data_IF_173681827437
#
_entry.id   IF_173681827437
#
_cell.length_a   1.000
_cell.length_b   1.000
_cell.length_c   1.000
_cell.angle_alpha   90.00
_cell.angle_beta   90.00
_cell.angle_gamma   90.00
#
_symmetry.space_group_name_H-M   'P 1'
#
loop_
_entity.id
_entity.type
_entity.pdbx_description
1 polymer ?
#
# COMPACT_ATOMS: atom_id res chain seq x y z
N UNK A 1 21.93 18.41 -55.32
CA UNK A 1 22.35 19.77 -54.14
C UNK A 1 21.38 19.76 -53.33
N UNK A 2 21.86 19.38 -52.49
CA UNK A 2 21.76 19.53 -50.88
C UNK A 2 22.04 21.28 -50.94
N UNK A 3 20.48 21.71 -50.53
CA UNK A 3 20.63 23.07 -50.46
C UNK A 3 21.03 24.19 -48.89
N UNK A 4 21.97 24.98 -49.41
CA UNK A 4 22.71 25.67 -48.48
C UNK A 4 21.75 25.92 -47.34
N UNK A 5 20.60 25.85 -47.26
CA UNK A 5 19.86 26.44 -46.72
C UNK A 5 19.58 24.98 -45.32
N UNK A 6 19.58 23.97 -46.05
CA UNK A 6 19.24 22.83 -44.94
C UNK A 6 20.37 22.51 -44.50
N UNK A 7 22.03 22.83 -45.02
CA UNK A 7 23.13 22.97 -44.30
C UNK A 7 23.03 23.64 -43.06
N UNK A 8 22.63 25.19 -43.30
CA UNK A 8 22.63 26.09 -42.38
C UNK A 8 21.73 25.86 -41.55
N UNK A 9 20.63 25.55 -41.55
CA UNK A 9 19.38 24.78 -40.55
C UNK A 9 20.20 23.61 -39.84
N UNK A 10 21.09 22.28 -40.18
CA UNK A 10 21.34 21.45 -39.70
C UNK A 10 22.71 21.68 -38.92
N UNK A 11 22.94 22.67 -38.85
CA UNK A 11 24.18 23.28 -38.21
C UNK A 11 23.82 23.89 -36.88
N UNK A 12 22.43 24.78 -37.55
CA UNK A 12 22.02 25.97 -36.61
C UNK A 12 21.13 24.51 -35.37
N UNK A 13 20.39 23.57 -35.95
CA UNK A 13 19.90 23.18 -35.12
C UNK A 13 19.95 21.70 -34.38
N UNK A 14 21.67 21.32 -34.63
CA UNK A 14 22.44 20.41 -34.53
C UNK A 14 21.58 18.77 -34.60
N UNK A 15 20.67 18.66 -35.27
CA UNK A 15 19.99 17.13 -35.58
C UNK A 15 18.88 17.40 -35.06
N UNK A 16 18.23 18.90 -34.26
CA UNK A 16 16.62 18.60 -34.50
C UNK A 16 15.99 18.93 -34.91
N UNK A 17 14.53 18.63 -35.04
CA UNK A 17 13.47 19.70 -35.95
C UNK A 17 13.26 20.69 -35.86
N UNK A 18 13.43 21.48 -35.09
CA UNK A 18 13.13 23.26 -34.53
C UNK A 18 13.84 23.41 -33.22
N UNK A 19 14.04 24.83 -33.08
CA UNK A 19 15.04 25.37 -32.03
C UNK A 19 14.63 24.70 -30.63
N UNK A 20 12.82 25.13 -30.51
CA UNK A 20 12.72 24.23 -29.17
C UNK A 20 13.66 22.92 -28.43
N UNK A 21 12.93 21.94 -29.72
CA UNK A 21 13.74 20.50 -29.24
C UNK A 21 15.15 20.67 -29.50
N UNK A 22 15.84 21.77 -29.70
CA UNK A 22 17.48 21.60 -29.78
C UNK A 22 17.45 22.57 -28.81
N UNK A 23 16.52 23.23 -27.80
CA UNK A 23 16.92 23.59 -26.12
C UNK A 23 16.67 22.06 -25.15
N UNK A 24 15.49 21.45 -25.75
CA UNK A 24 15.20 20.29 -24.78
C UNK A 24 16.20 19.44 -24.91
N UNK A 25 17.42 18.94 -26.19
CA UNK A 25 18.36 18.18 -25.90
C UNK A 25 19.58 18.73 -25.34
N UNK A 26 19.80 19.96 -25.49
CA UNK A 26 21.22 20.63 -25.12
C UNK A 26 20.39 20.79 -23.34
N UNK A 27 19.54 21.24 -22.90
CA UNK A 27 19.14 21.22 -21.54
C UNK A 27 19.31 19.29 -20.79
N UNK A 28 18.58 18.78 -21.73
CA UNK A 28 18.83 16.98 -20.98
C UNK A 28 20.66 16.44 -21.54
N UNK A 29 21.56 17.36 -22.32
CA UNK A 29 22.63 17.10 -22.49
C UNK A 29 23.38 17.31 -20.83
N UNK A 30 23.10 18.40 -21.06
CA UNK A 30 23.95 19.48 -19.80
C UNK A 30 23.29 18.41 -18.18
N UNK A 31 21.88 18.48 -18.15
CA UNK A 31 21.80 17.26 -16.73
C UNK A 31 22.39 16.27 -16.88
N UNK A 32 22.57 15.42 -17.75
CA UNK A 32 23.36 13.70 -17.83
C UNK A 32 24.96 14.07 -17.56
N UNK A 33 25.73 15.47 -18.30
CA UNK A 33 26.55 15.95 -17.57
C UNK A 33 26.30 15.90 -16.42
N UNK A 34 25.82 16.87 -15.69
CA UNK A 34 25.72 17.56 -14.54
C UNK A 34 25.89 15.99 -13.43
N UNK A 35 24.65 15.11 -13.91
CA UNK A 35 24.71 14.18 -12.98
C UNK A 35 25.77 13.01 -12.77
N UNK A 36 26.64 12.57 -13.95
CA UNK A 36 27.79 12.31 -13.69
C UNK A 36 29.20 12.94 -12.83
N UNK A 37 28.74 14.18 -12.35
CA UNK A 37 29.86 15.51 -11.43
C UNK A 37 29.28 15.73 -10.48
N UNK A 38 28.15 15.40 -10.26
CA UNK A 38 28.02 15.86 -8.99
C UNK A 38 27.71 15.12 -7.72
N UNK A 39 27.81 15.73 -6.83
CA UNK A 39 28.60 15.51 -5.29
C UNK A 39 27.11 14.50 -4.90
N UNK A 40 25.75 14.65 -4.89
CA UNK A 40 24.71 13.85 -4.45
C UNK A 40 24.43 13.10 -5.42
N UNK A 41 25.22 12.49 -6.58
CA UNK A 41 25.02 11.60 -7.57
C UNK A 41 25.34 10.21 -7.03
N UNK A 42 24.73 9.28 -7.04
CA UNK A 42 24.84 8.20 -6.46
C UNK A 42 24.54 6.81 -7.49
N UNK A 43 25.17 5.62 -7.25
CA UNK A 43 24.25 4.14 -8.22
C UNK A 43 23.42 3.34 -7.12
N UNK A 44 22.15 3.48 -7.51
CA UNK A 44 21.31 2.86 -6.67
C UNK A 44 20.90 1.57 -7.52
N UNK A 45 19.98 0.94 -6.57
CA UNK A 45 19.41 -0.37 -7.42
C UNK A 45 18.07 0.58 -7.48
N UNK A 46 17.21 -0.18 -8.23
CA UNK A 46 15.68 0.41 -8.67
C UNK A 46 14.97 -0.88 -9.21
N UNK A 47 13.84 -1.14 -9.11
CA UNK A 47 12.44 -1.98 -9.39
C UNK A 47 12.10 -1.15 -10.79
N UNK A 48 12.03 -1.96 -12.03
CA UNK A 48 11.11 -1.67 -13.36
C UNK A 48 9.76 -1.40 -12.73
N UNK A 49 8.67 -0.13 -13.39
CA UNK A 49 7.79 -1.02 -13.49
C UNK A 49 6.61 -1.89 -13.40
N UNK A 50 5.81 -2.24 -12.20
CA UNK A 50 5.65 -3.85 -11.59
C UNK A 50 7.04 -4.89 -11.11
N UNK A 51 7.85 -4.17 -10.95
CA UNK A 51 9.19 -5.08 -10.67
C UNK A 51 8.81 -5.44 -8.99
N UNK A 52 9.41 -6.75 -8.43
CA UNK A 52 9.18 -7.07 -7.13
C UNK A 52 10.69 -6.33 -6.50
N UNK A 53 10.55 -5.95 -5.35
CA UNK A 53 11.85 -5.01 -4.69
C UNK A 53 13.13 -6.46 -4.11
N UNK A 54 13.36 -7.07 -4.80
CA UNK A 54 14.21 -8.40 -4.96
C UNK A 54 15.79 -7.55 -5.42
N UNK A 55 16.53 -7.83 -4.06
CA UNK A 55 17.80 -7.33 -4.48
C UNK A 55 18.28 -7.91 -6.14
N UNK A 56 18.30 -8.91 -5.71
CA UNK A 56 19.28 -9.76 -6.88
C UNK A 56 18.60 -8.99 -8.42
N UNK A 57 17.38 -8.82 -8.81
CA UNK A 57 16.60 -9.14 -9.35
C UNK A 57 16.86 -7.18 -10.24
N UNK A 58 16.70 -6.59 -9.17
CA UNK A 58 16.90 -5.50 -9.34
C UNK A 58 18.31 -4.40 -10.58
N UNK A 59 17.54 -3.48 -11.18
CA UNK A 59 18.14 -2.75 -12.18
C UNK A 59 19.08 -1.92 -11.28
N UNK A 60 20.35 -1.07 -12.18
CA UNK A 60 21.05 -0.12 -11.70
C UNK A 60 20.65 0.71 -12.33
N UNK A 61 20.88 1.87 -11.76
CA UNK A 61 21.00 3.71 -12.66
C UNK A 61 21.92 4.47 -11.55
N UNK A 62 22.51 5.39 -12.22
CA UNK A 62 23.36 6.45 -11.89
C UNK A 62 21.57 8.10 -11.62
N UNK A 63 21.55 8.18 -10.29
CA UNK A 63 20.70 9.03 -9.74
C UNK A 63 21.35 10.20 -8.87
N UNK A 64 20.67 11.61 -8.83
CA UNK A 64 20.69 12.54 -7.95
C UNK A 64 19.92 12.34 -6.75
N UNK A 65 20.77 11.86 -5.55
CA UNK A 65 19.89 12.30 -4.35
C UNK A 65 19.94 13.70 -3.47
N UNK A 66 18.97 13.66 -2.79
CA UNK A 66 18.82 15.32 -2.03
C UNK A 66 18.03 15.64 -0.91
N UNK A 67 18.10 15.82 0.04
CA UNK A 67 17.45 15.76 1.12
C UNK A 67 16.47 17.42 0.43
N UNK A 68 15.24 16.83 1.25
CA UNK A 68 13.96 17.95 1.47
C UNK A 68 14.53 19.39 2.38
N UNK A 69 14.83 20.15 2.37
CA UNK A 69 14.84 21.36 2.74
C UNK A 69 13.10 21.44 3.59
N UNK A 70 12.99 20.88 4.01
CA UNK A 70 11.50 21.06 5.17
C UNK A 70 11.84 21.67 6.31
N UNK A 71 11.21 23.15 6.57
CA UNK A 71 10.63 23.53 7.35
C UNK A 71 9.81 22.79 8.31
N UNK A 72 9.22 22.02 7.98
CA UNK A 72 7.68 21.25 8.11
C UNK A 72 8.33 20.18 9.42
N UNK A 73 8.06 19.88 10.71
CA UNK A 73 9.00 19.17 11.60
C UNK A 73 7.71 17.70 11.36
N UNK A 74 7.25 17.28 9.92
CA UNK A 74 6.20 16.48 10.09
C UNK A 74 6.99 15.54 8.47
N UNK A 75 7.83 15.98 7.76
CA UNK A 75 8.92 15.27 6.71
C UNK A 75 9.61 14.21 7.42
N UNK A 76 9.08 12.53 7.30
CA UNK A 76 9.50 11.62 7.56
C UNK A 76 10.45 11.07 6.63
N UNK A 77 11.64 11.54 6.93
CA UNK A 77 13.02 10.96 6.22
C UNK A 77 12.24 10.92 4.48
N UNK A 78 12.15 11.86 3.67
CA UNK A 78 11.61 12.12 2.48
C UNK A 78 12.82 12.68 1.67
N UNK A 79 13.06 12.03 0.70
CA UNK A 79 14.17 12.71 -0.10
C UNK A 79 13.78 13.01 -1.82
N UNK A 80 14.28 13.59 -2.34
CA UNK A 80 14.44 14.13 -3.54
C UNK A 80 15.44 12.99 -4.75
N UNK A 81 14.66 12.53 -5.64
CA UNK A 81 15.26 11.91 -6.25
C UNK A 81 14.89 12.24 -7.88
N UNK A 82 16.28 12.69 -8.29
CA UNK A 82 16.27 12.99 -9.92
C UNK A 82 17.07 12.15 -10.98
N UNK A 83 16.78 11.92 -11.83
CA UNK A 83 17.37 11.00 -12.66
C UNK A 83 16.95 11.04 -14.35
N UNK A 84 17.62 10.36 -15.26
CA UNK A 84 17.29 10.51 -16.88
C UNK A 84 16.02 10.30 -17.05
N UNK A 85 15.82 10.99 -18.03
CA UNK A 85 14.19 11.19 -18.85
C UNK A 85 13.98 8.90 -19.22
N UNK A 86 15.05 8.36 -19.92
CA UNK A 86 15.05 7.21 -20.34
C UNK A 86 14.91 6.01 -19.20
N UNK A 87 15.18 6.07 -17.89
CA UNK A 87 15.08 5.60 -17.08
C UNK A 87 13.58 4.82 -16.94
N UNK A 88 13.48 3.57 -17.09
CA UNK A 88 12.08 3.04 -16.94
C UNK A 88 11.55 2.83 -15.54
N UNK A 89 11.12 4.15 -14.90
CA UNK A 89 10.67 3.90 -13.13
C UNK A 89 9.89 4.43 -13.65
N UNK A 90 8.54 4.49 -12.70
CA UNK A 90 7.54 5.38 -12.66
C UNK A 90 7.22 5.56 -10.75
N UNK A 91 6.03 6.02 -10.13
CA UNK A 91 5.81 6.13 -9.02
C UNK A 91 4.99 5.14 -8.64
N UNK A 92 5.63 4.57 -7.47
CA UNK A 92 5.19 2.69 -6.85
C UNK A 92 6.25 1.99 -6.76
N UNK A 93 7.98 2.54 -8.21
CA UNK A 93 9.06 1.59 -7.61
C UNK A 93 9.55 1.78 -6.16
N UNK A 94 10.32 1.16 -6.11
CA UNK A 94 11.10 0.66 -5.26
C UNK A 94 12.60 0.83 -5.48
N UNK A 95 13.00 2.09 -4.42
CA UNK A 95 14.80 2.54 -4.59
C UNK A 95 15.60 1.87 -3.60
N UNK A 96 16.57 1.21 -3.87
CA UNK A 96 17.53 0.84 -2.62
C UNK A 96 18.65 1.30 -2.71
N UNK A 97 19.45 2.11 -1.86
CA UNK A 97 20.24 3.21 -1.55
C UNK A 97 20.41 3.16 -0.26
N UNK A 98 22.09 2.98 -0.05
CA UNK A 98 22.49 3.23 1.31
C UNK A 98 21.79 2.02 2.34
N UNK A 99 21.68 1.02 1.95
CA UNK A 99 21.30 -0.20 2.54
C UNK A 99 20.08 -0.19 3.28
N UNK A 100 19.30 0.50 2.41
CA UNK A 100 17.59 1.20 2.57
C UNK A 100 16.95 1.11 1.84
N UNK A 101 15.76 0.72 1.83
CA UNK A 101 14.42 1.40 1.13
C UNK A 101 13.81 2.26 0.82
N UNK A 102 13.58 2.67 -0.60
CA UNK A 102 12.74 3.98 -0.75
C UNK A 102 11.80 3.51 -1.33
N UNK A 103 10.41 3.61 -1.19
CA UNK A 103 9.42 3.81 -2.26
C UNK A 103 9.37 5.23 -2.79
N UNK A 104 8.87 5.16 -4.40
CA UNK A 104 9.17 6.70 -5.09
C UNK A 104 7.28 6.92 -4.97
N UNK A 105 7.34 7.97 -4.18
CA UNK A 105 5.58 8.44 -4.03
C UNK A 105 5.01 9.16 -4.89
N UNK A 106 5.41 10.36 -5.47
CA UNK A 106 5.13 11.54 -6.50
C UNK A 106 6.27 11.37 -7.50
N UNK A 107 5.81 11.56 -8.96
CA UNK A 107 6.36 12.66 -9.96
C UNK A 107 6.31 13.72 -10.19
N UNK A 108 6.86 14.51 -9.85
CA UNK A 108 6.99 16.15 -10.33
C UNK A 108 6.98 16.06 -11.58
N UNK A 109 5.55 16.96 -12.27
CA UNK A 109 5.33 16.94 -13.83
C UNK A 109 6.11 18.60 -14.16
N UNK A 110 7.29 17.98 -14.79
CA UNK A 110 7.96 19.18 -15.13
C UNK A 110 7.62 20.10 -16.76
N UNK A 111 7.52 21.00 -17.20
CA UNK A 111 7.06 21.54 -18.33
C UNK A 111 7.81 21.03 -19.24
N UNK A 112 9.19 20.94 -19.14
CA UNK A 112 10.17 20.91 -20.17
C UNK A 112 10.61 19.53 -19.33
N UNK A 113 10.57 18.48 -20.52
CA UNK A 113 11.01 16.66 -20.38
C UNK A 113 12.39 16.90 -20.13
N UNK A 114 13.32 17.48 -19.53
CA UNK A 114 14.93 16.75 -18.97
C UNK A 114 15.59 15.79 -18.51
N UNK A 115 14.48 16.01 -17.37
CA UNK A 115 14.95 14.53 -16.24
C UNK A 115 13.53 14.00 -15.68
N UNK A 116 13.47 13.12 -15.06
CA UNK A 116 12.50 12.47 -13.70
C UNK A 116 12.74 13.32 -12.31
N UNK A 117 12.13 13.71 -11.67
CA UNK A 117 11.51 13.79 -10.20
C UNK A 117 11.17 13.28 -9.65
N UNK A 118 11.33 12.50 -8.90
CA UNK A 118 10.47 11.91 -7.38
C UNK A 118 10.67 12.34 -6.98
N UNK A 119 10.04 12.47 -5.60
CA UNK A 119 9.79 12.09 -4.15
C UNK A 119 9.92 10.69 -3.54
N UNK A 120 10.63 10.45 -2.88
CA UNK A 120 11.40 9.23 -2.43
C UNK A 120 10.65 9.41 -0.52
N UNK A 121 10.15 8.35 -0.26
CA UNK A 121 9.73 8.10 1.11
C UNK A 121 10.20 6.66 1.71
N UNK A 122 11.32 6.84 2.94
CA UNK A 122 11.56 5.72 3.66
C UNK A 122 10.39 4.47 3.72
N UNK A 123 11.15 3.28 3.58
CA UNK A 123 10.27 2.01 3.62
C UNK A 123 11.62 2.03 5.38
N UNK A 124 10.61 1.36 6.43
CA UNK A 124 10.46 1.88 7.76
C UNK A 124 10.01 0.06 8.11
N UNK A 125 9.65 -0.39 7.55
CA UNK A 125 9.36 -2.10 7.68
C UNK A 125 9.11 -2.54 6.23
N UNK A 126 9.54 -4.64 6.59
CA UNK A 126 9.40 -5.26 5.75
C UNK A 126 8.58 -6.23 6.34
N UNK A 127 7.30 -6.13 5.15
CA UNK A 127 5.91 -7.42 5.64
C UNK A 127 6.21 -8.34 4.41
N UNK A 128 6.01 -9.61 5.52
CA UNK A 128 5.93 -10.31 4.59
C UNK A 128 4.71 -11.11 4.87
N UNK A 129 4.51 -11.13 2.96
CA UNK A 129 2.83 -11.24 2.40
C UNK A 129 3.21 -12.63 1.89
N UNK A 130 2.19 -13.69 1.91
CA UNK A 130 2.17 -14.73 1.17
C UNK A 130 1.28 -14.52 0.04
N UNK A 131 1.45 -14.85 -1.38
CA UNK A 131 0.97 -14.71 -2.75
C UNK A 131 1.22 -15.93 -3.18
N UNK A 132 0.19 -16.72 -3.54
CA UNK A 132 -0.18 -18.36 -4.43
C UNK A 132 1.30 -19.11 -3.69
N UNK A 133 1.29 -19.18 -2.10
CA UNK A 133 2.18 -20.12 -1.36
C UNK A 133 3.84 -19.69 -1.42
N UNK A 134 4.07 -18.33 -1.89
CA UNK A 134 5.03 -18.35 -1.68
C UNK A 134 5.30 -16.93 -1.05
N UNK A 135 5.97 -16.72 -0.11
CA UNK A 135 6.19 -15.23 1.03
C UNK A 135 7.14 -14.69 0.05
N UNK A 136 6.91 -13.41 0.03
CA UNK A 136 7.50 -12.02 -0.62
C UNK A 136 7.68 -11.12 0.39
N UNK A 137 9.26 -11.13 0.41
CA UNK A 137 9.24 -9.11 1.69
C UNK A 137 9.26 -8.17 0.65
N UNK A 138 7.82 -7.40 1.57
CA UNK A 138 7.91 -6.40 0.69
C UNK A 138 8.07 -4.94 1.96
N UNK A 139 8.62 -4.11 1.20
CA UNK A 139 9.33 -3.09 1.86
C UNK A 139 7.97 -2.19 2.14
N UNK A 140 7.56 -1.68 3.30
CA UNK A 140 6.75 -0.48 3.50
C UNK A 140 7.46 0.48 4.29
N UNK A 141 6.10 1.69 3.86
CA UNK A 141 6.61 2.72 4.83
C UNK A 141 5.46 3.06 5.82
N UNK A 142 5.45 2.50 6.97
CA UNK A 142 4.20 2.38 7.93
C UNK A 142 3.86 4.26 8.93
N UNK A 143 3.24 4.53 8.91
CA UNK A 143 2.74 5.66 9.39
C UNK A 143 1.74 5.35 10.49
N UNK A 144 2.25 5.99 11.77
CA UNK A 144 1.47 6.13 12.76
C UNK A 144 0.18 6.99 12.56
N UNK A 145 -0.88 6.87 12.66
CA UNK A 145 -2.39 7.94 12.44
C UNK A 145 -2.37 8.17 14.51
N UNK A 146 -1.77 9.44 14.25
CA UNK A 146 -2.10 10.70 15.60
C UNK A 146 -3.39 11.06 14.84
N UNK A 147 -4.62 10.26 15.39
CA UNK A 147 -5.47 12.09 14.82
C UNK A 147 -5.13 13.37 15.89
N UNK A 148 -4.40 13.97 14.88
CA UNK A 148 -4.29 15.82 14.98
C UNK A 148 -5.60 15.47 14.68
N UNK A 149 -7.09 15.80 15.10
CA UNK A 149 -8.15 17.04 15.19
C UNK A 149 -7.27 17.98 14.86
N UNK A 150 -7.45 18.32 13.46
CA UNK A 150 -7.87 19.87 13.38
C UNK A 150 -9.04 20.64 13.19
N UNK A 151 -8.81 21.27 14.61
CA UNK A 151 -10.20 22.06 15.09
C UNK A 151 -10.81 21.87 16.00
N UNK A 152 -10.11 21.01 17.22
CA UNK A 152 -10.62 21.25 18.35
C UNK A 152 -9.30 21.97 19.71
N UNK A 153 -9.50 23.46 19.64
CA UNK A 153 -9.00 23.79 20.74
C UNK A 153 -9.76 23.59 22.01
N UNK A 154 -9.70 22.90 22.62
CA UNK A 154 -9.58 22.05 23.85
C UNK A 154 -8.65 21.26 24.27
N UNK A 155 -7.75 21.70 25.45
CA UNK A 155 -6.90 20.92 25.63
C UNK A 155 -7.29 19.41 26.72
N UNK A 156 -8.09 18.47 25.36
CA UNK A 156 -8.18 16.98 26.31
C UNK A 156 -7.21 16.26 25.51
N UNK A 157 -6.09 15.77 26.28
CA UNK A 157 -5.44 14.41 25.62
C UNK A 157 -6.25 13.43 25.43
N UNK A 158 -7.18 13.03 24.79
CA UNK A 158 -7.57 11.84 23.91
C UNK A 158 -6.18 11.36 23.67
N UNK A 159 -5.64 10.83 23.84
CA UNK A 159 -4.54 9.67 23.22
C UNK A 159 -5.72 8.64 22.91
N UNK A 160 -6.65 8.26 22.47
CA UNK A 160 -6.98 7.26 21.77
C UNK A 160 -5.59 6.27 21.13
N UNK A 161 -5.21 5.33 21.76
CA UNK A 161 -4.41 4.90 21.18
C UNK A 161 -5.30 3.82 19.96
N UNK A 162 -5.29 4.83 19.36
CA UNK A 162 -6.15 3.95 17.53
C UNK A 162 -5.87 2.70 17.25
N UNK A 163 -5.67 1.83 17.58
CA UNK A 163 -4.55 0.62 16.54
C UNK A 163 -4.75 0.88 15.22
N UNK A 164 -5.27 1.62 14.58
CA UNK A 164 -4.68 2.04 12.90
C UNK A 164 -3.56 3.12 12.34
N UNK A 165 -3.26 2.61 11.53
CA UNK A 165 -1.66 2.60 10.76
C UNK A 165 -2.08 2.50 9.48
N UNK A 166 -1.42 3.86 8.93
CA UNK A 166 -1.61 3.95 6.92
C UNK A 166 0.08 3.33 6.77
N UNK A 167 0.20 2.34 5.63
CA UNK A 167 1.02 1.71 4.86
C UNK A 167 0.58 2.32 4.02
N UNK A 168 2.13 2.63 3.02
CA UNK A 168 2.46 2.55 2.20
C UNK A 168 3.36 1.76 1.01
N UNK A 169 2.66 1.58 -0.09
CA UNK A 169 3.57 0.35 -0.57
C UNK A 169 3.42 0.17 -2.23
N UNK A 170 4.69 -0.09 -2.46
CA UNK A 170 4.34 0.16 -4.06
C UNK A 170 3.84 -0.64 -4.84
N UNK A 171 2.72 -0.12 -5.97
CA UNK A 171 2.21 -0.97 -6.22
C UNK A 171 2.75 -2.10 -7.53
N UNK A 172 2.55 -3.21 -7.75
CA UNK A 172 3.08 -4.20 -7.80
C UNK A 172 2.11 -5.22 -7.94
N UNK A 173 1.76 -6.68 -8.81
CA UNK A 173 0.69 -7.37 -9.02
C UNK A 173 0.57 -8.40 -7.85
N UNK A 174 1.50 -8.36 -6.94
CA UNK A 174 0.88 -8.86 -5.75
C UNK A 174 0.21 -8.12 -4.52
N UNK A 175 0.80 -6.61 -4.71
CA UNK A 175 -0.19 -5.63 -3.25
C UNK A 175 -1.26 -5.07 -4.18
N UNK A 176 -1.39 -4.89 -5.19
CA UNK A 176 -2.87 -5.00 -5.96
C UNK A 176 -3.89 -6.05 -6.01
N UNK A 177 -3.29 -7.54 -5.59
CA UNK A 177 -3.95 -8.78 -5.85
C UNK A 177 -4.70 -8.41 -3.87
N UNK A 178 -4.33 -7.93 -3.35
CA UNK A 178 -4.55 -8.25 -1.53
C UNK A 178 -5.69 -7.70 -1.92
N UNK A 179 -6.62 -7.93 -1.02
CA UNK A 179 -8.60 -7.47 -1.09
C UNK A 179 -8.46 -6.85 0.19
N UNK A 180 -9.26 -5.39 0.74
CA UNK A 180 -10.09 -5.05 1.83
C UNK A 180 -10.59 -6.37 3.35
N UNK A 181 -10.06 -6.57 3.97
CA UNK A 181 -10.20 -7.77 4.81
C UNK A 181 -9.03 -8.20 5.22
N UNK A 182 -7.84 -8.19 3.96
CA UNK A 182 -7.12 -9.17 4.37
C UNK A 182 -5.98 -8.65 5.81
N UNK A 183 -6.01 -9.88 6.30
CA UNK A 183 -4.53 -9.80 7.77
C UNK A 183 -2.93 -9.44 7.01
N UNK A 184 -2.81 -8.90 7.50
CA UNK A 184 -1.32 -8.53 7.62
C UNK A 184 -0.59 -8.75 9.11
N UNK A 185 0.70 -9.05 8.99
CA UNK A 185 1.40 -9.14 10.34
C UNK A 185 2.14 -7.71 10.37
N UNK A 186 2.55 -7.10 11.47
CA UNK A 186 3.62 -6.10 11.39
C UNK A 186 5.07 -6.09 11.92
N UNK A 187 4.52 -7.17 13.05
CA UNK A 187 5.43 -7.58 14.07
C UNK A 187 5.16 -8.77 14.86
N UNK A 188 5.80 -9.64 15.17
CA UNK A 188 5.40 -10.70 16.11
C UNK A 188 4.47 -10.19 17.25
N UNK A 189 2.85 -11.09 17.04
CA UNK A 189 1.85 -10.54 17.85
C UNK A 189 1.23 -9.71 17.57
N UNK A 190 0.98 -8.60 16.28
CA UNK A 190 0.82 -7.25 15.94
C UNK A 190 -0.16 -8.09 14.48
N UNK A 191 -1.00 -8.49 14.37
CA UNK A 191 -1.99 -8.58 13.41
C UNK A 191 -2.54 -7.60 13.33
N UNK A 192 -2.86 -6.94 11.71
CA UNK A 192 -3.57 -6.29 11.53
C UNK A 192 -4.38 -6.57 10.34
N UNK A 193 -5.58 -6.25 10.52
CA UNK A 193 -6.88 -5.65 9.08
C UNK A 193 -6.78 -4.86 8.00
N UNK A 194 -6.66 -5.19 6.86
CA UNK A 194 -7.01 -4.24 5.67
C UNK A 194 -8.30 -3.69 5.96
N UNK A 195 -8.54 -2.33 6.59
CA UNK A 195 -10.10 -1.84 6.49
C UNK A 195 -10.15 -1.06 5.42
N UNK A 196 -9.08 -0.57 4.18
CA UNK A 196 -9.39 0.56 3.24
C UNK A 196 -8.70 0.56 2.38
N UNK A 197 -8.42 0.64 1.09
CA UNK A 197 -7.20 0.75 0.19
C UNK A 197 -7.95 1.91 -0.60
N UNK A 198 -6.81 3.20 -0.40
CA UNK A 198 -6.54 3.45 -1.40
C UNK A 198 -5.76 3.73 -3.12
N UNK A 199 -6.16 3.36 -4.02
CA UNK A 199 -4.74 3.34 -4.76
C UNK A 199 -4.88 4.40 -5.63
N UNK A 200 -5.82 5.39 -6.19
CA UNK A 200 -6.25 6.44 -7.11
C UNK A 200 -5.37 7.44 -6.80
N UNK A 201 -5.07 7.49 -5.22
CA UNK A 201 -4.30 8.84 -5.07
C UNK A 201 -2.85 9.22 -5.90
N UNK A 202 -2.38 8.35 -5.81
CA UNK A 202 -1.05 8.09 -6.54
C UNK A 202 -0.76 7.25 -7.78
N UNK A 203 -1.52 7.85 -9.00
CA UNK A 203 -1.44 6.67 -9.91
C UNK A 203 -0.03 7.06 -10.56
N UNK A 204 0.47 5.54 -11.26
CA UNK A 204 1.42 6.36 -12.77
C UNK A 204 1.23 7.30 -13.32
N UNK A 205 1.74 7.96 -14.23
CA UNK A 205 1.77 8.77 -15.22
C UNK A 205 1.42 8.64 -16.70
N UNK A 206 1.95 6.98 -16.95
CA UNK A 206 1.90 6.71 -18.05
C UNK A 206 0.80 5.84 -18.60
N UNK A 207 0.02 5.31 -17.32
CA UNK A 207 -1.36 4.36 -17.49
C UNK A 207 -2.43 4.81 -16.87
N UNK A 208 -2.10 5.38 -15.43
CA UNK A 208 -3.22 5.77 -14.64
C UNK A 208 -3.26 4.53 -13.19
N UNK A 209 -2.56 3.81 -13.91
CA UNK A 209 -2.76 2.00 -12.81
C UNK A 209 -1.94 2.75 -11.47
N UNK A 210 -2.50 1.88 -10.36
CA UNK A 210 -2.45 2.01 -9.18
C UNK A 210 -0.36 2.59 -9.31
N UNK A 211 0.07 3.43 -8.71
CA UNK A 211 1.42 3.05 -8.63
C UNK A 211 1.84 2.98 -6.94
N UNK A 212 1.58 3.77 -6.13
CA UNK A 212 1.79 3.96 -4.36
C UNK A 212 0.45 3.26 -4.03
N UNK A 213 0.16 2.93 -3.22
CA UNK A 213 -0.97 2.19 -2.73
C UNK A 213 -1.14 2.28 -1.55
N UNK A 214 -2.18 3.24 -0.81
CA UNK A 214 -2.23 3.43 1.05
C UNK A 214 -3.13 2.44 1.79
N UNK A 215 -2.76 1.69 2.45
CA UNK A 215 -3.84 1.08 2.96
C UNK A 215 -4.05 1.45 4.48
N UNK A 216 -5.15 1.60 5.01
CA UNK A 216 -5.27 1.91 6.20
C UNK A 216 -6.20 0.60 6.97
N UNK A 217 -4.99 0.25 7.97
CA UNK A 217 -5.52 -0.73 8.58
C UNK A 217 -5.59 -0.66 9.86
N UNK A 218 -6.56 -1.30 10.71
CA UNK A 218 -6.86 -1.92 12.29
C UNK A 218 -6.11 -3.12 12.35
N UNK A 219 -5.72 -2.89 13.95
CA UNK A 219 -5.54 -3.77 15.03
C UNK A 219 -6.51 -5.31 15.03
N UNK A 220 -6.45 -6.30 14.90
CA UNK A 220 -7.03 -7.26 14.93
C UNK A 220 -6.18 -8.20 16.02
N UNK A 221 -7.09 -9.50 16.33
CA UNK A 221 -6.82 -10.69 17.15
C UNK A 221 -5.59 -11.48 16.10
N UNK A 222 -4.87 -12.27 17.02
CA UNK A 222 -4.10 -13.53 16.85
C UNK A 222 -4.95 -14.76 16.31
N UNK A 223 -4.63 -15.43 15.64
CA UNK A 223 -5.28 -16.91 15.10
C UNK A 223 -4.31 -17.57 15.21
N UNK A 224 -4.68 -18.96 15.88
CA UNK A 224 -3.67 -20.05 16.00
C UNK A 224 -2.70 -19.98 14.74
N UNK A 225 -3.74 -20.22 13.48
CA UNK A 225 -2.87 -20.63 12.16
C UNK A 225 -1.76 -19.46 11.73
N UNK A 226 -1.83 -18.36 12.14
CA UNK A 226 -0.92 -17.04 11.87
C UNK A 226 0.49 -17.54 12.39
N UNK A 227 1.27 -17.85 11.05
CA UNK A 227 2.62 -18.04 11.21
C UNK A 227 3.43 -16.58 12.08
N UNK A 228 3.63 -17.04 13.39
CA UNK A 228 4.58 -15.81 14.37
C UNK A 228 5.98 -15.87 14.01
N UNK A 229 6.36 -16.91 13.84
CA UNK A 229 7.74 -16.94 13.52
C UNK A 229 8.51 -16.53 12.02
N UNK A 230 7.61 -16.61 11.14
CA UNK A 230 7.71 -15.64 9.71
C UNK A 230 7.00 -14.44 9.47
N UNK A 231 6.38 -13.96 10.44
CA UNK A 231 5.63 -12.63 10.36
C UNK A 231 4.58 -12.39 9.75
N UNK A 232 3.74 -13.87 8.99
CA UNK A 232 3.08 -13.99 8.21
C UNK A 232 1.85 -14.32 8.86
N UNK A 233 0.40 -13.39 8.67
CA UNK A 233 -0.65 -13.34 8.91
C UNK A 233 -1.61 -14.14 7.93
N UNK A 234 -2.16 -15.24 8.68
CA UNK A 234 -3.33 -16.49 7.98
C UNK A 234 -4.52 -15.75 7.27
N UNK A 235 -4.72 -16.16 5.99
CA UNK A 235 -5.44 -15.48 4.91
C UNK A 235 -6.13 -16.64 4.20
N UNK A 236 -7.03 -16.94 4.70
CA UNK A 236 -7.74 -18.28 4.20
C UNK A 236 -8.48 -18.15 2.75
N UNK A 237 -9.29 -16.90 2.82
CA UNK A 237 -9.40 -15.88 1.34
C UNK A 237 -8.96 -15.95 0.12
N UNK A 238 -7.35 -16.08 0.33
CA UNK A 238 -6.11 -16.39 -0.22
C UNK A 238 -5.71 -17.47 -0.74
N UNK A 239 -5.90 -18.87 -0.09
CA UNK A 239 -6.18 -19.89 -0.28
C UNK A 239 -6.84 -20.51 -1.71
N UNK A 240 -5.87 -20.98 -2.64
CA UNK A 240 -6.14 -21.17 -4.30
C UNK A 240 -7.13 -22.13 -3.93
N UNK A 241 -6.96 -23.23 -3.08
CA UNK A 241 -7.84 -24.56 -2.79
C UNK A 241 -9.41 -23.92 -2.56
N UNK A 242 -9.46 -22.76 -1.20
CA UNK A 242 -10.59 -22.58 -1.05
C UNK A 242 -11.59 -21.72 -1.94
N UNK A 243 -12.15 -22.72 -2.29
CA UNK A 243 -12.95 -22.62 -4.13
C UNK A 243 -14.56 -21.58 -3.10
N UNK A 244 -13.73 -20.19 -3.14
CA UNK A 244 -14.27 -19.65 -2.51
C UNK A 244 -16.17 -19.66 -2.44
N UNK A 245 -16.66 -20.60 -0.85
CA UNK A 245 -17.52 -20.99 -0.67
C UNK A 245 -17.30 -20.95 0.54
N UNK A 246 -17.57 -19.56 1.49
CA UNK A 246 -17.86 -19.78 2.68
C UNK A 246 -18.44 -20.47 3.56
N UNK A 247 -17.90 -21.26 4.66
CA UNK A 247 -18.81 -22.27 5.53
C UNK A 247 -20.13 -21.62 6.06
N UNK A 248 -19.57 -20.43 6.25
CA UNK A 248 -20.51 -19.44 7.33
C UNK A 248 -21.75 -19.17 6.27
N UNK A 249 -22.73 -19.38 6.65
CA UNK A 249 -24.15 -19.09 5.39
C UNK A 249 -24.51 -17.84 6.09
N UNK A 250 -24.40 -16.69 5.36
CA UNK A 250 -25.60 -15.52 5.83
C UNK A 250 -24.83 -14.28 4.71
N UNK A 251 -25.44 -13.20 5.18
CA UNK A 251 -25.39 -12.19 4.16
C UNK A 251 -23.49 -11.22 4.34
N UNK A 252 -23.20 -11.25 3.15
CA UNK A 252 -21.88 -10.56 2.85
C UNK A 252 -21.91 -9.06 3.46
N UNK A 253 -22.87 -8.59 3.73
CA UNK A 253 -23.19 -7.11 4.42
C UNK A 253 -24.27 -7.11 5.26
N UNK A 254 -24.18 -5.35 6.25
CA UNK A 254 -25.10 -5.39 7.18
C UNK A 254 -25.63 -4.08 6.89
N UNK A 255 -27.12 -3.23 7.07
CA UNK A 255 -27.42 -2.53 7.41
C UNK A 255 -27.35 -1.46 8.63
N UNK A 256 -27.52 -0.50 8.77
CA UNK A 256 -27.42 0.15 9.93
C UNK A 256 -28.34 0.23 10.49
N UNK A 257 -28.45 -0.84 11.96
CA UNK A 257 -29.68 -0.87 12.68
C UNK A 257 -30.12 -1.76 12.59
N UNK A 258 -29.71 -2.69 11.77
CA UNK A 258 -30.13 -4.19 11.52
C UNK A 258 -29.42 -5.42 11.64
N UNK A 259 -30.06 -6.70 11.90
CA UNK A 259 -29.66 -7.58 12.83
C UNK A 259 -29.61 -8.82 11.78
N UNK A 260 -28.44 -9.70 11.46
CA UNK A 260 -28.06 -10.70 10.31
C UNK A 260 -27.64 -11.77 11.04
N UNK A 261 -28.45 -12.72 11.14
CA UNK A 261 -28.42 -14.27 11.26
C UNK A 261 -27.20 -14.83 10.40
N UNK A 262 -26.29 -15.81 11.12
CA UNK A 262 -25.46 -16.67 10.53
C UNK A 262 -24.98 -17.78 11.01
N UNK A 263 -24.59 -18.63 10.08
CA UNK A 263 -25.07 -20.83 10.13
C UNK A 263 -23.89 -20.86 9.79
N UNK A 264 -23.11 -21.39 10.54
CA UNK A 264 -21.65 -23.06 9.70
C UNK A 264 -22.45 -24.21 9.89
N UNK A 265 -22.36 -24.91 8.89
CA UNK A 265 -22.45 -26.50 8.70
C UNK A 265 -21.19 -27.02 9.38
N UNK A 266 -21.06 -27.57 10.54
CA UNK A 266 -19.97 -27.94 11.07
C UNK A 266 -20.52 -29.05 12.36
N UNK A 267 -20.07 -30.23 12.38
CA UNK A 267 -20.43 -31.07 13.33
C UNK A 267 -19.68 -30.84 14.59
N UNK A 268 -18.92 -29.92 15.16
CA UNK A 268 -18.32 -29.76 16.06
C UNK A 268 -18.91 -28.67 17.09
N UNK A 269 -18.64 -27.90 17.92
CA UNK A 269 -18.48 -26.81 19.00
C UNK A 269 -17.90 -25.64 18.66
N UNK A 270 -18.85 -24.75 17.78
CA UNK A 270 -18.43 -23.38 17.63
C UNK A 270 -18.55 -22.38 18.25
N UNK A 271 -17.62 -21.39 17.96
CA UNK A 271 -17.41 -20.19 18.96
C UNK A 271 -17.54 -18.93 17.83
N UNK A 272 -18.44 -18.14 17.83
CA UNK A 272 -18.12 -16.76 16.99
C UNK A 272 -17.73 -15.42 17.47
N UNK A 273 -16.58 -14.90 16.92
CA UNK A 273 -16.21 -14.19 17.35
C UNK A 273 -15.85 -12.89 16.40
N UNK A 274 -16.07 -12.03 16.47
CA UNK A 274 -15.89 -10.29 16.08
C UNK A 274 -13.91 -10.26 15.98
N UNK A 275 -13.59 -10.23 14.79
CA UNK A 275 -11.85 -9.93 14.82
C UNK A 275 -11.42 -8.69 15.31
N UNK A 276 -12.50 -7.43 16.13
CA UNK A 276 -12.03 -6.63 16.83
C UNK A 276 -12.99 -5.89 17.91
N UNK A 277 -12.87 -5.46 18.91
CA UNK A 277 -13.56 -4.82 20.03
C UNK A 277 -14.23 -3.87 19.25
N UNK A 278 -15.74 -3.97 18.61
CA UNK A 278 -16.30 -2.59 18.39
C UNK A 278 -17.60 -2.34 19.56
N UNK A 279 -17.50 -1.24 19.42
CA UNK A 279 -18.42 -0.45 20.32
C UNK A 279 -19.92 -0.37 19.92
N UNK A 280 -20.34 -0.69 18.79
CA UNK A 280 -21.51 -0.40 17.84
C UNK A 280 -22.04 -1.49 16.94
N UNK A 281 -21.72 -2.68 17.23
CA UNK A 281 -21.58 -4.35 17.21
C UNK A 281 -22.02 -5.36 18.06
N UNK A 282 -23.09 -5.63 18.01
CA UNK A 282 -23.30 -6.51 19.17
C UNK A 282 -23.60 -8.37 18.30
N UNK A 283 -22.72 -8.91 18.91
CA UNK A 283 -22.28 -10.29 18.43
C UNK A 283 -23.47 -11.22 19.74
N UNK A 284 -23.96 -11.96 19.12
CA UNK A 284 -24.94 -13.20 20.01
C UNK A 284 -24.66 -14.14 19.68
N UNK A 285 -24.04 -15.02 20.00
CA UNK A 285 -24.08 -16.28 20.06
C UNK A 285 -25.20 -17.35 20.50
N UNK A 286 -25.75 -17.83 19.80
CA UNK A 286 -26.98 -18.67 20.25
C UNK A 286 -26.99 -19.67 20.29
N UNK A 287 -25.55 -20.49 19.92
CA UNK A 287 -25.34 -22.00 19.96
C UNK A 287 -25.94 -22.75 18.93
N UNK A 288 -25.75 -23.83 18.89
CA UNK A 288 -25.91 -24.68 18.12
C UNK A 288 -25.87 -24.23 16.38
N UNK A 289 -24.12 -23.87 16.24
CA UNK A 289 -23.49 -23.53 15.32
C UNK A 289 -24.26 -21.93 14.51
N UNK A 290 -24.72 -21.63 14.99
CA UNK A 290 -25.59 -20.19 14.75
C UNK A 290 -25.71 -18.64 15.80
N UNK A 291 -25.20 -17.61 14.72
CA UNK A 291 -25.05 -16.48 15.76
C UNK A 291 -25.62 -14.90 15.00
N UNK A 292 -25.92 -14.42 15.83
CA UNK A 292 -26.93 -12.83 15.23
C UNK A 292 -25.64 -12.05 15.80
N UNK A 293 -25.94 -11.35 14.16
CA UNK A 293 -24.77 -10.03 14.22
C UNK A 293 -25.94 -9.01 14.51
N UNK A 294 -25.94 -7.90 15.34
CA UNK A 294 -26.64 -6.45 14.95
C UNK A 294 -25.76 -5.44 14.73
N UNK A 295 -25.78 -4.46 13.96
CA UNK A 295 -25.10 -3.41 14.05
C UNK A 295 -26.04 -1.83 14.58
N UNK A 296 -25.67 -1.65 15.24
CA UNK A 296 -25.79 -0.08 15.97
C UNK A 296 -26.10 1.12 14.61
N UNK A 297 -27.35 2.05 15.07
CA UNK A 297 -26.92 3.38 14.13
C UNK A 297 -25.59 4.15 14.23
N UNK A 298 -24.94 3.96 13.10
CA UNK A 298 -23.64 4.92 13.18
C UNK A 298 -23.28 5.20 11.58
N UNK A 299 -23.67 6.32 10.94
CA UNK A 299 -23.44 6.76 9.71
C UNK A 299 -22.11 7.23 9.62
N UNK A 300 -21.12 6.72 10.49
CA UNK A 300 -19.60 7.00 10.13
C UNK A 300 -19.23 5.83 9.44
N UNK A 301 -20.06 4.55 10.13
CA UNK A 301 -19.45 3.69 9.89
C UNK A 301 -19.81 2.72 8.49
N UNK A 302 -20.60 3.63 7.40
CA UNK A 302 -21.09 3.21 5.75
C UNK A 302 -19.80 3.14 5.26
N UNK A 303 -19.68 1.65 5.02
CA UNK A 303 -18.54 1.28 4.07
C UNK A 303 -17.07 0.97 4.62
N UNK A 304 -17.60 0.94 6.22
CA UNK A 304 -16.14 0.22 7.07
C UNK A 304 -16.83 -1.44 6.66
N UNK A 305 -16.22 -2.09 7.59
CA UNK A 305 -16.50 -3.96 6.94
C UNK A 305 -15.36 -4.44 8.51
N UNK A 306 -15.94 -5.17 9.17
CA UNK A 306 -15.79 -6.20 10.04
C UNK A 306 -15.94 -7.90 9.54
N UNK A 307 -14.80 -8.51 10.17
CA UNK A 307 -15.05 -9.98 9.97
C UNK A 307 -15.65 -10.58 11.18
N UNK A 308 -16.84 -11.80 10.82
CA UNK A 308 -16.80 -12.86 11.47
C UNK A 308 -16.12 -13.62 11.45
N UNK A 309 -15.62 -14.55 12.86
CA UNK A 309 -14.98 -15.65 12.69
C UNK A 309 -15.41 -16.86 13.48
N UNK A 310 -15.74 -17.65 12.48
CA UNK A 310 -15.92 -18.98 13.40
C UNK A 310 -15.08 -20.34 13.84
N UNK A 311 -14.85 -20.64 15.15
CA UNK A 311 -13.68 -20.99 15.90
C UNK A 311 -14.17 -21.95 16.71
N UNK A 312 -13.13 -23.60 16.40
CA UNK A 312 -13.92 -24.78 16.77
C UNK A 312 -13.16 -24.62 18.54
N UNK A 313 -14.47 -24.65 19.91
CA UNK A 313 -14.27 -24.37 21.37
C UNK A 313 -13.54 -25.51 21.32
N UNK A 314 -13.19 -26.65 20.76
CA UNK A 314 -12.42 -27.69 21.54
C UNK A 314 -10.82 -27.95 20.58
N UNK A 315 -10.30 -27.18 19.88
CA UNK A 315 -9.24 -26.76 19.28
C UNK A 315 -8.50 -25.67 19.07
N UNK A 316 -9.59 -24.89 18.92
CA UNK A 316 -9.37 -23.21 18.78
C UNK A 316 -8.65 -23.02 17.35
N UNK A 317 -8.72 -23.84 16.54
CA UNK A 317 -8.60 -23.71 15.22
C UNK A 317 -10.00 -23.19 14.45
N UNK A 318 -9.18 -22.05 13.40
CA UNK A 318 -9.87 -21.50 12.99
C UNK A 318 -10.90 -22.34 11.91
N UNK A 319 -12.07 -22.39 11.38
CA UNK A 319 -13.15 -23.13 10.85
C UNK A 319 -13.74 -22.33 9.46
N UNK A 320 -13.72 -21.13 9.68
CA UNK A 320 -14.01 -19.95 8.55
C UNK A 320 -14.08 -18.84 9.33
N UNK A 321 -14.32 -17.45 8.16
CA UNK A 321 -14.14 -16.39 8.60
C UNK A 321 -15.36 -15.67 7.25
N UNK A 322 -16.09 -14.68 7.65
CA UNK A 322 -16.37 -13.98 6.19
C UNK A 322 -16.16 -12.56 6.82
N UNK A 323 -15.95 -11.54 5.61
CA UNK A 323 -16.05 -10.27 5.60
C UNK A 323 -17.59 -9.37 5.03
N UNK A 324 -18.16 -8.88 6.70
CA UNK A 324 -19.51 -8.43 6.44
C UNK A 324 -18.91 -6.83 6.41
N UNK A 325 -19.93 -5.87 5.39
CA UNK A 325 -19.79 -4.69 4.69
C UNK A 325 -21.33 -4.02 5.23
N UNK A 326 -20.37 -2.77 6.34
CA UNK A 326 -21.47 -1.70 6.74
C UNK A 326 -22.21 -1.26 5.63
N UNK A 327 -23.58 -0.85 4.96
CA UNK A 327 -24.19 -0.47 3.94
C UNK A 327 -25.25 0.92 5.01
N UNK A 328 -25.48 1.74 4.49
CA UNK A 328 -26.33 2.80 4.75
C UNK A 328 -27.63 2.59 4.15
N UNK A 329 -28.62 2.77 4.69
CA UNK A 329 -30.86 2.34 4.31
C UNK A 329 -30.57 3.17 3.30
#
# INVERSE_FOLDING_TARGET
MSNYFDNYKARVLGGANNLRNKRVNDIKRDFNRYLNWSPTSHEIKYTKVDGLPILDEMSTMTAAITDIASNDKTALDEKILVCRMEEDIDVGCYIYWDDTFYVLAYEEHKSIPSHKKFTLRRCNHMLHLEYKGVIYDMPVSILNLTMYSAGLNEMKYMSELNGKRNIFVGGNPITRSIPVGSRIMITQDMVYRVAHINDFEYPRRKDMTPGLIKWLVSQTVLLNEDDVENDVAYNKFRDPDSNGNSKINGDTFIFLGETNEYSIDYSGNIEFMLDATYTDIVLVDNGNNTCEVTKQIDFDDIGNSFMLIARDKSTGDTIDMINIVVRGI
#
